data_IF_731607330642
#
_entry.id   IF_731607330642
#
_cell.length_a   1.000
_cell.length_b   1.000
_cell.length_c   1.000
_cell.angle_alpha   90.00
_cell.angle_beta   90.00
_cell.angle_gamma   90.00
#
_symmetry.space_group_name_H-M   'P 1'
#
loop_
_entity.id
_entity.type
_entity.pdbx_description
1 polymer ?
#
# COMPACT_ATOMS: atom_id res chain seq x y z
N UNK A 1 -1.79 12.66 -4.34
CA UNK A 1 -2.03 12.01 -5.27
C UNK A 1 -3.38 11.06 -5.04
N UNK A 2 -4.04 11.30 -6.29
CA UNK A 2 -5.61 11.18 -5.98
C UNK A 2 -5.89 9.50 -6.25
N UNK A 3 -7.07 8.89 -5.57
CA UNK A 3 -7.54 7.45 -6.08
C UNK A 3 -6.30 6.60 -5.36
N UNK A 4 -5.66 6.83 -4.67
CA UNK A 4 -4.80 5.79 -4.38
C UNK A 4 -3.55 5.84 -5.35
N UNK A 5 -3.27 6.35 -5.71
CA UNK A 5 -1.84 6.22 -6.66
C UNK A 5 -0.81 6.44 -5.66
N UNK A 6 0.41 6.50 -6.12
CA UNK A 6 1.70 6.26 -5.16
C UNK A 6 2.27 7.73 -5.75
N UNK A 7 3.27 8.60 -4.95
CA UNK A 7 3.87 9.43 -5.51
C UNK A 7 5.23 9.27 -5.71
N UNK A 8 5.98 9.53 -7.30
CA UNK A 8 7.32 9.27 -7.68
C UNK A 8 8.33 9.56 -6.80
N UNK A 9 8.34 10.58 -6.24
CA UNK A 9 8.96 11.16 -4.63
C UNK A 9 8.87 10.31 -3.59
N UNK A 10 9.21 9.32 -3.11
CA UNK A 10 9.06 8.56 -1.69
C UNK A 10 9.44 9.44 -0.90
N UNK A 11 9.24 9.26 0.46
CA UNK A 11 10.09 9.87 1.35
C UNK A 11 10.93 8.74 2.05
N UNK A 12 11.56 10.04 2.50
CA UNK A 12 12.89 9.06 3.56
C UNK A 12 12.91 9.43 4.85
N UNK A 13 12.50 8.06 5.45
CA UNK A 13 12.36 7.76 6.80
C UNK A 13 13.09 7.29 7.60
N UNK A 14 14.11 7.18 8.59
CA UNK A 14 14.82 6.43 8.87
C UNK A 14 13.91 4.91 9.61
N UNK A 15 14.55 4.07 9.35
CA UNK A 15 14.28 2.46 9.49
C UNK A 15 13.03 2.24 9.11
N UNK A 16 12.18 2.77 7.81
CA UNK A 16 11.35 2.48 6.85
C UNK A 16 11.38 2.42 5.68
N UNK A 17 11.86 1.59 4.88
CA UNK A 17 11.34 1.37 3.67
C UNK A 17 10.20 1.42 3.28
N UNK A 18 9.97 2.70 1.78
CA UNK A 18 8.91 3.22 1.11
C UNK A 18 8.73 2.88 -0.27
N UNK A 19 8.38 1.82 -0.80
CA UNK A 19 8.06 1.71 -1.87
C UNK A 19 6.95 1.97 -2.76
N UNK A 20 6.66 1.74 -4.07
CA UNK A 20 5.51 1.98 -4.97
C UNK A 20 5.17 0.68 -5.05
N UNK A 21 3.94 0.28 -4.59
CA UNK A 21 3.23 -1.34 -4.63
C UNK A 21 3.27 -1.51 -6.06
N UNK A 22 3.00 -0.63 -6.61
CA UNK A 22 2.62 -0.71 -8.40
C UNK A 22 3.82 -1.62 -8.98
N UNK A 23 5.48 -1.35 -8.62
CA UNK A 23 6.10 -1.83 -8.77
C UNK A 23 6.53 -3.42 -8.03
N UNK A 24 6.23 -3.38 -6.57
CA UNK A 24 5.83 -4.79 -6.15
C UNK A 24 4.59 -5.91 -6.52
N UNK A 25 3.76 -5.07 -7.15
CA UNK A 25 2.79 -5.91 -8.17
C UNK A 25 3.46 -6.16 -9.27
N UNK A 26 4.45 -5.58 -9.71
CA UNK A 26 4.97 -6.10 -11.29
C UNK A 26 5.85 -7.05 -11.27
N UNK A 27 6.57 -6.88 -10.09
CA UNK A 27 7.65 -8.20 -9.69
C UNK A 27 7.28 -9.27 -9.18
N UNK A 28 6.01 -9.26 -8.49
CA UNK A 28 4.91 -10.44 -7.89
C UNK A 28 5.68 -10.33 -6.18
N UNK A 29 6.57 -9.27 -5.84
CA UNK A 29 6.86 -10.01 -4.59
C UNK A 29 5.74 -9.25 -3.41
N UNK A 30 4.58 -8.68 -3.88
CA UNK A 30 3.77 -8.18 -2.97
C UNK A 30 2.75 -9.23 -2.76
N UNK A 31 2.55 -10.59 -3.57
CA UNK A 31 1.62 -11.17 -3.37
C UNK A 31 1.26 -12.09 -2.07
N UNK A 32 2.37 -12.61 -0.97
CA UNK A 32 2.04 -12.96 -0.09
C UNK A 32 0.87 -12.06 1.07
N UNK A 33 1.11 -10.74 0.58
CA UNK A 33 0.25 -9.87 1.37
C UNK A 33 -1.43 -9.59 0.37
N UNK A 34 -1.59 -10.48 -0.39
CA UNK A 34 -2.58 -10.76 -1.29
C UNK A 34 -3.94 -11.81 -1.46
N UNK A 35 -3.22 -12.32 -0.09
CA UNK A 35 -3.97 -13.63 -0.16
C UNK A 35 -5.52 -13.50 0.76
N UNK A 36 -6.64 -14.34 -0.13
CA UNK A 36 -7.93 -14.33 0.65
C UNK A 36 -7.73 -14.69 2.02
N UNK A 37 -8.42 -13.39 3.29
CA UNK A 37 -8.70 -14.06 4.41
C UNK A 37 -9.05 -14.85 4.87
N UNK A 38 -10.55 -15.10 4.13
CA UNK A 38 -11.39 -15.94 4.02
C UNK A 38 -12.10 -16.13 2.85
N UNK A 39 -13.34 -17.21 2.77
CA UNK A 39 -14.22 -17.42 1.96
C UNK A 39 -15.26 -16.50 2.04
N UNK A 40 -15.34 -15.92 2.33
CA UNK A 40 -16.53 -14.70 3.17
C UNK A 40 -15.86 -13.74 2.83
N UNK A 41 -14.38 -12.70 2.47
CA UNK A 41 -14.32 -11.77 2.41
C UNK A 41 -13.94 -11.26 1.02
N UNK A 42 -15.41 -10.79 0.96
CA UNK A 42 -15.95 -9.97 -1.02
C UNK A 42 -15.07 -9.11 -1.13
N UNK A 43 -15.14 -8.47 -0.12
CA UNK A 43 -14.22 -7.13 0.40
C UNK A 43 -12.67 -7.42 -0.04
N UNK A 44 -12.01 -7.90 0.70
CA UNK A 44 -10.54 -8.56 0.43
C UNK A 44 -10.18 -8.44 -0.98
N UNK A 45 -11.42 -9.92 -1.49
CA UNK A 45 -10.94 -10.54 -3.02
C UNK A 45 -11.34 -9.04 -3.61
N UNK A 46 -11.91 -8.19 -4.03
CA UNK A 46 -12.45 -7.12 -4.77
C UNK A 46 -11.31 -6.26 -4.68
N UNK A 47 -11.08 -5.68 -3.66
CA UNK A 47 -9.95 -5.08 -3.63
C UNK A 47 -8.30 -5.81 -4.07
N UNK A 48 -7.45 -6.91 -3.66
CA UNK A 48 -6.82 -7.53 -4.74
C UNK A 48 -7.32 -7.96 -5.91
N UNK A 49 -8.14 -8.20 -6.44
CA UNK A 49 -8.51 -8.11 -8.08
C UNK A 49 -8.49 -7.05 -8.67
N UNK A 50 -8.39 -5.71 -7.93
CA UNK A 50 -8.12 -4.35 -8.81
C UNK A 50 -7.25 -3.20 -8.19
N UNK A 51 -6.64 -3.78 -7.35
CA UNK A 51 -5.24 -3.22 -6.32
C UNK A 51 -4.66 -2.76 -7.67
N UNK A 52 -3.93 -1.66 -7.68
CA UNK A 52 -2.84 -1.46 -9.17
C UNK A 52 -2.08 0.10 -8.73
N UNK A 53 -2.02 0.21 -7.19
CA UNK A 53 -0.90 1.08 -6.99
C UNK A 53 -1.09 1.27 -4.91
N UNK A 54 -0.38 1.86 -4.99
CA UNK A 54 -0.08 2.21 -3.62
C UNK A 54 1.29 2.31 -2.95
N UNK A 55 1.20 2.17 -1.58
CA UNK A 55 2.90 2.29 -1.06
C UNK A 55 2.91 0.99 -0.18
N UNK A 56 3.91 0.44 -0.88
CA UNK A 56 4.63 -0.84 0.17
C UNK A 56 5.25 -0.33 1.34
N UNK A 57 4.78 -0.43 2.47
CA UNK A 57 5.66 0.06 3.35
C UNK A 57 6.34 -1.07 4.54
N UNK A 58 7.89 -1.01 4.34
CA UNK A 58 8.52 -2.13 5.55
C UNK A 58 9.15 -1.32 6.80
N UNK A 59 9.23 -1.63 7.95
CA UNK A 59 9.95 -1.16 8.86
C UNK A 59 10.54 -2.34 9.59
N UNK A 60 11.70 -1.56 9.56
CA UNK A 60 13.25 -2.42 10.23
C UNK A 60 12.45 -2.79 11.48
N UNK A 61 13.06 -3.85 12.01
CA UNK A 61 12.69 -4.41 13.62
C UNK A 61 14.23 -3.56 14.42
N UNK A 62 12.68 -3.36 15.10
CA UNK A 62 13.68 -1.78 16.35
C UNK A 62 13.49 -1.07 15.75
N UNK A 63 12.76 -0.48 15.10
CA UNK A 63 12.56 0.52 14.76
C UNK A 63 11.73 1.26 15.66
N UNK A 64 12.31 2.52 16.19
CA UNK A 64 11.66 3.58 17.18
C UNK A 64 10.71 4.68 16.26
N UNK A 65 9.66 4.83 16.01
CA UNK A 65 8.93 6.01 15.72
C UNK A 65 8.84 7.64 16.17
N UNK A 66 9.79 8.13 16.50
CA UNK A 66 9.59 9.38 17.14
C UNK A 66 8.04 10.02 16.99
N UNK A 67 7.43 9.85 15.93
CA UNK A 67 6.21 10.29 15.50
C UNK A 67 5.56 9.26 14.56
N UNK A 68 3.98 9.53 14.61
CA UNK A 68 3.48 8.52 14.10
C UNK A 68 3.76 8.81 12.25
N UNK A 69 3.60 7.25 11.36
CA UNK A 69 4.00 7.17 9.89
C UNK A 69 1.95 7.63 9.69
N UNK A 70 1.80 8.39 8.88
CA UNK A 70 0.65 8.56 8.90
C UNK A 70 0.19 8.39 6.72
N UNK A 71 -0.33 7.42 6.27
CA UNK A 71 -0.99 6.82 5.24
C UNK A 71 -2.26 7.62 4.99
N UNK A 72 -1.94 8.69 3.98
CA UNK A 72 -3.18 9.23 3.82
C UNK A 72 -3.63 9.03 2.39
N UNK A 73 -4.77 8.38 1.95
CA UNK A 73 -5.18 8.56 0.38
C UNK A 73 -6.29 9.62 0.38
N UNK A 74 -6.35 10.28 -0.55
CA UNK A 74 -7.17 10.89 -1.41
C UNK A 74 -8.76 10.69 -2.14
N UNK A 75 -9.37 10.72 -2.08
CA UNK A 75 -10.58 10.00 -3.54
C UNK A 75 -10.88 11.20 -4.06
N UNK A 76 -11.05 11.18 -5.18
CA UNK A 76 -11.37 12.86 -6.04
C UNK A 76 -12.78 12.37 -6.51
N UNK A 77 -13.49 11.58 -5.65
CA UNK A 77 -14.93 11.67 -5.74
C UNK A 77 -15.20 9.99 -6.46
N UNK A 78 -16.78 10.05 -6.38
CA UNK A 78 -17.36 8.95 -6.89
C UNK A 78 -17.88 8.49 -7.95
N UNK A 79 -18.70 7.46 -8.86
CA UNK A 79 -19.86 8.01 -9.93
C UNK A 79 -20.48 8.83 -9.59
N UNK A 80 -20.78 9.76 -10.64
CA UNK A 80 -22.08 11.02 -10.93
C UNK A 80 -23.08 10.57 -11.87
#
# INVERSE_FOLDING_TARGET
VLNGVSSTKLPDIEGVAVQRLSEKLTDGSAAPGLDSYGSDDAIGALNTAFVADGYFVDIADGTQLEKPLELQNLQAGGQT
#
